data_IF_154997804751
#
_entry.id   IF_154997804751
#
_cell.length_a   1.000
_cell.length_b   1.000
_cell.length_c   1.000
_cell.angle_alpha   90.00
_cell.angle_beta   90.00
_cell.angle_gamma   90.00
#
_symmetry.space_group_name_H-M   'P 1'
#
loop_
_entity.id
_entity.type
_entity.pdbx_description
1 polymer ?
#
# COMPACT_ATOMS: atom_id res chain seq x y z
N UNK A 1 -11.10 -36.42 1.73
CA UNK A 1 -11.16 -35.71 2.75
C UNK A 1 -9.85 -35.18 2.81
N UNK A 2 -9.88 -33.76 2.49
CA UNK A 2 -8.79 -33.18 1.37
C UNK A 2 -8.16 -32.11 2.23
N UNK A 3 -7.05 -32.60 3.33
CA UNK A 3 -6.15 -31.50 3.94
C UNK A 3 -5.56 -30.62 3.62
N UNK A 4 -5.71 -29.29 2.78
CA UNK A 4 -5.34 -28.57 1.92
C UNK A 4 -5.62 -27.24 2.77
N UNK A 5 -6.16 -27.07 3.98
CA UNK A 5 -6.19 -25.57 4.29
C UNK A 5 -5.75 -25.38 5.56
N UNK A 6 -3.86 -25.91 6.05
CA UNK A 6 -3.95 -25.72 6.94
C UNK A 6 -3.00 -24.16 6.95
N UNK A 7 -3.97 -23.19 7.95
CA UNK A 7 -3.56 -21.85 7.77
C UNK A 7 -3.09 -21.57 9.32
N UNK A 8 -1.52 -21.32 9.13
CA UNK A 8 -0.72 -20.72 10.30
C UNK A 8 -1.27 -19.38 10.90
N UNK A 9 -2.08 -19.35 12.29
CA UNK A 9 -2.97 -18.67 12.01
C UNK A 9 -1.99 -17.28 13.09
N UNK A 10 -0.35 -17.79 13.56
CA UNK A 10 0.60 -16.93 14.06
C UNK A 10 1.06 -16.21 12.64
N UNK A 11 1.08 -16.45 11.38
CA UNK A 11 1.70 -15.26 10.01
C UNK A 11 0.89 -14.66 9.52
N UNK A 12 -0.53 -14.80 9.89
CA UNK A 12 -1.67 -14.31 8.55
C UNK A 12 -1.30 -14.46 7.22
N UNK A 13 -0.70 -15.79 6.73
CA UNK A 13 -0.24 -15.96 5.37
C UNK A 13 -1.64 -16.55 4.46
N UNK A 14 -2.34 -16.29 3.70
CA UNK A 14 -2.94 -16.51 2.83
C UNK A 14 -2.45 -17.05 1.43
N UNK A 15 -2.54 -19.15 1.02
CA UNK A 15 -1.90 -19.45 0.21
C UNK A 15 -2.86 -19.34 -1.05
N UNK A 16 -2.91 -19.17 -2.13
CA UNK A 16 -3.70 -18.72 -3.05
C UNK A 16 -3.05 -19.66 -4.34
N UNK A 17 -3.77 -20.54 -4.64
CA UNK A 17 -3.41 -21.72 -6.19
C UNK A 17 -3.94 -20.40 -7.45
N UNK A 18 -2.96 -19.80 -8.02
CA UNK A 18 -3.10 -19.39 -9.39
C UNK A 18 -3.22 -20.51 -10.26
N UNK A 19 -4.29 -20.09 -11.18
CA UNK A 19 -4.74 -20.90 -12.36
C UNK A 19 -3.39 -21.70 -13.20
N UNK A 20 -2.26 -21.60 -12.78
CA UNK A 20 -0.61 -22.20 -13.62
C UNK A 20 -0.41 -23.04 -12.04
N UNK A 21 -1.04 -23.40 -11.12
CA UNK A 21 -0.91 -24.47 -10.31
C UNK A 21 0.46 -24.09 -9.20
N UNK A 22 0.31 -22.93 -9.39
CA UNK A 22 2.00 -21.96 -8.15
C UNK A 22 0.97 -21.93 -6.84
N UNK A 23 1.79 -22.15 -5.78
CA UNK A 23 1.34 -22.14 -4.67
C UNK A 23 2.13 -20.24 -4.53
N UNK A 24 1.22 -19.47 -4.55
CA UNK A 24 1.17 -17.98 -3.94
C UNK A 24 0.80 -17.57 -2.56
N UNK A 25 2.09 -17.08 -1.68
CA UNK A 25 1.70 -16.74 -0.22
C UNK A 25 1.54 -15.18 -0.02
N UNK A 26 0.20 -15.00 0.08
CA UNK A 26 0.03 -13.79 0.39
C UNK A 26 0.11 -13.21 1.64
N UNK A 27 0.87 -12.23 2.47
CA UNK A 27 0.12 -11.86 3.76
C UNK A 27 -0.85 -10.95 3.57
N UNK A 28 -1.68 -11.52 3.97
CA UNK A 28 -3.33 -10.79 4.04
C UNK A 28 -3.39 -9.17 4.98
N UNK A 29 -3.80 -8.12 4.28
CA UNK A 29 -3.74 -7.11 5.08
C UNK A 29 -4.72 -6.87 5.99
N UNK A 30 -4.17 -6.93 7.68
CA UNK A 30 -4.96 -7.02 8.55
C UNK A 30 -6.06 -6.07 8.92
N UNK A 31 -6.77 -6.24 10.35
CA UNK A 31 -7.88 -5.46 10.29
C UNK A 31 -7.36 -3.80 10.28
N UNK A 32 -6.23 -3.38 10.58
CA UNK A 32 -5.73 -2.37 11.13
C UNK A 32 -5.57 -1.06 10.17
N UNK A 33 -4.75 -2.62 9.07
CA UNK A 33 -4.36 -1.17 7.33
C UNK A 33 -5.27 -1.11 7.21
N UNK A 34 -6.51 -2.13 7.07
CA UNK A 34 -8.17 -2.36 5.91
C UNK A 34 -9.05 -0.85 6.52
N UNK A 35 -8.90 -0.57 8.26
CA UNK A 35 -9.61 0.30 8.73
C UNK A 35 -8.71 1.57 8.54
N UNK A 36 -7.41 2.24 8.47
CA UNK A 36 -6.59 3.17 8.29
C UNK A 36 -6.85 3.28 6.84
N UNK A 37 -7.11 2.65 5.91
CA UNK A 37 -6.90 2.75 4.59
C UNK A 37 -8.44 3.41 4.08
N UNK A 38 -9.38 2.86 5.23
CA UNK A 38 -10.95 3.44 5.17
C UNK A 38 -11.17 4.66 5.49
N UNK A 39 -10.37 4.87 6.58
CA UNK A 39 -10.35 6.43 7.47
C UNK A 39 -9.63 7.35 6.22
N UNK A 40 -8.87 7.47 5.11
CA UNK A 40 -7.82 8.02 4.53
C UNK A 40 -9.41 8.16 3.38
N UNK A 41 -9.83 6.63 2.54
CA UNK A 41 -10.83 7.66 1.63
C UNK A 41 -11.95 8.15 2.52
N UNK A 42 -12.27 7.80 3.53
CA UNK A 42 -13.34 8.62 4.29
C UNK A 42 -12.97 10.19 4.59
N UNK A 43 -12.00 10.51 4.76
CA UNK A 43 -11.35 12.02 5.01
C UNK A 43 -11.37 12.47 3.43
N UNK A 44 -11.06 11.85 2.56
CA UNK A 44 -10.78 12.51 1.36
C UNK A 44 -12.33 12.79 0.84
N UNK A 45 -13.15 12.04 0.97
CA UNK A 45 -14.29 12.17 0.30
C UNK A 45 -15.10 12.80 1.33
N UNK A 46 -15.06 13.21 2.39
CA UNK A 46 -15.39 13.95 3.20
C UNK A 46 -15.49 15.54 2.90
N UNK A 47 -14.10 15.68 2.78
CA UNK A 47 -13.62 16.95 1.83
C UNK A 47 -14.08 17.54 0.56
N UNK A 48 -14.33 16.10 -0.45
CA UNK A 48 -15.20 16.46 -1.55
C UNK A 48 -16.33 16.81 -1.36
N UNK A 49 -16.98 15.89 -0.31
CA UNK A 49 -18.57 16.16 -0.62
C UNK A 49 -19.09 17.66 0.37
N UNK A 50 -17.64 17.91 0.84
CA UNK A 50 -17.96 19.65 1.39
C UNK A 50 -18.05 20.60 0.62
N UNK A 51 -16.82 20.25 -0.28
CA UNK A 51 -16.50 21.26 -1.28
C UNK A 51 -17.51 20.99 -2.45
N UNK A 52 -18.23 20.03 -2.70
CA UNK A 52 -19.26 20.08 -3.43
C UNK A 52 -20.55 20.38 -3.36
N UNK A 53 -21.09 20.66 -1.90
CA UNK A 53 -22.03 20.92 -1.00
C UNK A 53 -22.05 22.22 -1.04
N UNK A 54 -20.77 22.60 -0.36
CA UNK A 54 -20.59 24.41 -0.81
C UNK A 54 -20.81 25.14 -2.32
N UNK A 55 -20.21 24.61 -3.39
CA UNK A 55 -20.44 25.11 -4.70
C UNK A 55 -21.86 24.67 -5.31
N UNK A 56 -22.45 23.89 -4.82
CA UNK A 56 -23.91 23.57 -4.97
C UNK A 56 -24.94 24.53 -4.22
N UNK A 57 -24.45 25.16 -2.94
CA UNK A 57 -25.22 26.11 -2.55
C UNK A 57 -24.77 26.98 -2.65
N UNK A 58 -23.89 27.56 -3.15
CA UNK A 58 -23.49 28.87 -3.50
C UNK A 58 -24.03 29.04 -5.37
N UNK A 59 -23.96 28.08 -5.86
CA UNK A 59 -24.53 27.89 -7.36
C UNK A 59 -26.31 28.25 -7.54
N UNK A 60 -26.84 27.28 -6.43
CA UNK A 60 -28.51 27.28 -6.26
C UNK A 60 -28.99 27.95 -5.41
N UNK A 61 -28.16 28.74 -4.33
CA UNK A 61 -28.37 29.33 -3.26
C UNK A 61 -28.24 30.60 -2.86
N UNK A 62 -26.86 30.88 -3.72
CA UNK A 62 -26.26 32.49 -3.62
C UNK A 62 -26.91 33.72 -3.54
N UNK A 63 -28.15 33.70 -3.88
CA UNK A 63 -29.40 34.85 -4.35
C UNK A 63 -30.01 34.68 -2.98
N UNK A 64 -30.54 33.47 -2.14
CA UNK A 64 -31.45 33.64 -1.48
C UNK A 64 -31.75 32.94 0.23
N UNK A 65 -31.85 33.78 1.18
CA UNK A 65 -31.34 33.08 2.25
C UNK A 65 -32.17 31.78 3.38
N UNK A 66 -33.27 31.49 2.50
CA UNK A 66 -34.22 30.37 3.35
C UNK A 66 -34.87 29.51 2.44
N UNK A 67 -34.31 28.65 1.74
CA UNK A 67 -34.65 27.76 1.19
C UNK A 67 -34.17 26.13 1.66
N UNK A 68 -33.65 25.92 2.82
CA UNK A 68 -32.64 24.89 3.01
C UNK A 68 -34.14 24.22 4.20
N UNK A 69 -34.93 25.01 4.46
CA UNK A 69 -36.20 24.53 4.99
C UNK A 69 -37.78 24.20 4.61
N UNK A 70 -37.51 24.52 3.45
CA UNK A 70 -39.39 24.33 2.47
C UNK A 70 -39.18 22.91 1.97
N UNK A 71 -40.42 22.40 2.51
CA UNK A 71 -40.22 20.53 2.28
C UNK A 71 -40.73 20.30 0.57
N UNK A 72 -40.53 21.41 -0.42
CA UNK A 72 -40.69 20.88 -1.92
C UNK A 72 -39.16 20.69 -2.55
N UNK A 73 -37.86 20.49 -2.26
CA UNK A 73 -37.04 20.90 -3.11
C UNK A 73 -36.40 19.81 -3.41
N UNK A 74 -37.00 19.92 -4.69
CA UNK A 74 -36.20 18.95 -5.58
C UNK A 74 -34.65 18.60 -5.85
N UNK A 75 -33.95 20.42 -5.44
CA UNK A 75 -32.79 20.56 -5.74
C UNK A 75 -32.13 20.09 -4.70
N UNK A 76 -32.38 19.29 -3.54
CA UNK A 76 -32.15 18.76 -2.15
C UNK A 76 -32.10 17.26 -2.53
N UNK A 77 -33.26 16.86 -3.22
CA UNK A 77 -33.11 15.47 -3.61
C UNK A 77 -31.61 15.17 -4.80
N UNK A 78 -31.97 16.12 -5.74
CA UNK A 78 -31.08 15.73 -6.84
C UNK A 78 -29.38 15.97 -6.14
N UNK A 79 -29.09 17.09 -5.03
CA UNK A 79 -27.59 16.74 -4.26
C UNK A 79 -27.45 15.19 -3.47
N UNK A 80 -28.28 15.28 -2.63
CA UNK A 80 -27.94 14.05 -2.14
C UNK A 80 -27.72 12.63 -3.09
N UNK A 81 -28.67 12.31 -4.19
CA UNK A 81 -28.46 11.79 -5.07
C UNK A 81 -27.28 12.29 -5.98
N UNK A 82 -26.61 12.81 -6.54
CA UNK A 82 -25.06 13.29 -6.84
C UNK A 82 -24.67 12.42 -5.87
N UNK A 83 -24.44 13.15 -4.34
CA UNK A 83 -23.63 12.62 -3.42
C UNK A 83 -23.04 11.02 -3.03
N UNK A 84 -25.02 10.65 -3.26
CA UNK A 84 -24.72 8.90 -3.23
C UNK A 84 -23.98 8.53 -4.51
N UNK A 85 -24.26 9.16 -5.81
CA UNK A 85 -23.49 8.15 -6.54
C UNK A 85 -22.04 8.66 -6.79
N UNK A 86 -21.72 9.84 -6.54
CA UNK A 86 -20.47 10.24 -6.45
C UNK A 86 -19.59 9.09 -5.26
N UNK A 87 -20.21 9.28 -3.77
CA UNK A 87 -19.69 7.85 -3.26
C UNK A 87 -19.48 6.87 -3.58
N UNK A 88 -20.67 6.01 -4.36
CA UNK A 88 -20.41 4.55 -4.69
C UNK A 88 -19.69 4.49 -5.88
N UNK A 89 -19.68 5.03 -6.94
CA UNK A 89 -19.23 5.46 -7.58
C UNK A 89 -17.49 6.10 -7.77
N UNK A 90 -17.05 6.25 -6.72
CA UNK A 90 -15.40 6.47 -6.38
C UNK A 90 -15.00 4.85 -6.13
N UNK A 91 -15.78 4.25 -4.66
CA UNK A 91 -14.99 3.03 -4.70
C UNK A 91 -15.15 2.00 -5.80
N UNK A 92 -16.73 1.70 -6.53
CA UNK A 92 -16.99 1.43 -7.78
C UNK A 92 -15.64 1.04 -8.74
N UNK A 93 -15.46 2.78 -9.48
CA UNK A 93 -14.84 2.94 -10.28
C UNK A 93 -13.56 3.12 -9.99
N UNK A 94 -12.56 3.20 -9.20
CA UNK A 94 -11.10 3.09 -8.84
C UNK A 94 -11.18 1.63 -8.62
N UNK A 95 -11.97 0.90 -7.53
CA UNK A 95 -11.34 -0.42 -7.44
C UNK A 95 -11.52 -1.38 -8.68
N UNK A 96 -12.35 -1.44 -9.99
CA UNK A 96 -12.21 -1.69 -10.94
C UNK A 96 -10.91 -1.33 -11.92
N UNK A 97 -11.43 -0.09 -11.90
CA UNK A 97 -9.87 0.55 -13.11
C UNK A 97 -8.21 0.50 -12.51
N UNK A 98 -8.18 0.58 -10.83
CA UNK A 98 -6.73 0.32 -10.14
C UNK A 98 -6.26 -0.88 -9.68
N UNK A 99 -7.37 -1.86 -10.29
CA UNK A 99 -6.70 -3.42 -9.98
C UNK A 99 -7.54 -3.76 -8.82
N UNK A 100 -8.03 -3.21 -8.26
CA UNK A 100 -8.90 -3.21 -6.89
C UNK A 100 -8.12 -2.57 -5.55
N UNK A 101 -7.51 -1.34 -6.21
CA UNK A 101 -7.38 -0.52 -4.98
C UNK A 101 -8.00 1.16 -4.97
N UNK A 102 -8.39 1.63 -3.95
CA UNK A 102 -8.92 2.87 -3.86
C UNK A 102 -7.66 3.82 -3.43
N UNK A 103 -7.55 5.10 -3.53
CA UNK A 103 -6.77 6.03 -3.16
C UNK A 103 -6.03 5.94 -1.41
N UNK A 104 -6.90 5.51 -0.25
CA UNK A 104 -6.11 5.13 0.65
C UNK A 104 -5.62 4.02 0.72
N UNK A 105 -6.01 2.89 0.36
CA UNK A 105 -5.55 1.37 -0.17
C UNK A 105 -4.30 1.67 -0.69
N UNK A 106 -3.97 2.27 -1.89
CA UNK A 106 -2.89 2.80 -2.97
C UNK A 106 -2.22 3.55 -1.45
N UNK A 107 -2.43 4.11 -0.76
CA UNK A 107 -1.28 5.04 0.29
C UNK A 107 -0.82 3.67 1.35
N UNK A 108 -1.47 2.53 1.41
CA UNK A 108 -1.02 1.92 2.48
C UNK A 108 -0.24 0.60 1.96
N UNK A 109 -0.09 0.90 0.59
CA UNK A 109 0.03 -0.47 0.06
C UNK A 109 -0.72 -1.65 -0.02
N UNK A 110 -2.27 -1.52 -0.09
CA UNK A 110 -2.97 -2.70 -0.21
C UNK A 110 -3.09 -2.77 -1.53
N UNK A 111 -3.99 -4.56 -1.71
CA UNK A 111 -4.81 -4.32 -2.98
C UNK A 111 -5.68 -5.38 -2.90
N UNK A 112 -7.25 -5.24 -3.32
CA UNK A 112 -8.25 -6.65 -3.52
C UNK A 112 -7.71 -7.49 -4.22
N UNK A 113 -7.89 -8.62 -4.46
CA UNK A 113 -7.52 -9.67 -5.35
C UNK A 113 -8.49 -10.74 -5.48
N UNK A 114 -9.09 -11.66 -6.33
CA UNK A 114 -9.76 -12.35 -5.92
C UNK A 114 -9.07 -13.72 -5.41
N UNK A 115 -9.96 -14.80 -5.07
CA UNK A 115 -9.26 -15.75 -4.15
C UNK A 115 -8.36 -16.71 -5.34
N UNK A 116 -8.45 -16.81 -6.21
CA UNK A 116 -7.56 -17.45 -7.19
C UNK A 116 -6.24 -16.65 -8.10
N UNK A 117 -6.13 -15.23 -7.20
CA UNK A 117 -4.86 -14.39 -7.78
C UNK A 117 -4.96 -13.46 -8.57
N UNK A 118 -5.96 -13.63 -9.40
CA UNK A 118 -6.36 -13.07 -10.64
C UNK A 118 -6.99 -11.38 -10.01
N UNK A 119 -6.49 -10.28 -10.95
CA UNK A 119 -7.03 -9.06 -10.65
C UNK A 119 -8.67 -8.97 -10.44
N UNK A 120 -9.49 -7.87 -9.81
CA UNK A 120 -10.75 -7.97 -9.57
C UNK A 120 -11.61 -7.86 -10.65
N UNK A 121 -12.75 -8.09 -11.04
CA UNK A 121 -13.73 -7.59 -12.05
C UNK A 121 -14.28 -6.59 -11.55
N UNK A 122 -15.20 -6.09 -12.34
CA UNK A 122 -15.90 -4.74 -12.27
C UNK A 122 -16.89 -5.61 -11.41
N UNK A 123 -17.92 -6.80 -11.47
CA UNK A 123 -19.04 -7.23 -10.93
C UNK A 123 -18.44 -7.53 -9.63
N UNK A 124 -17.55 -8.46 -9.41
CA UNK A 124 -17.16 -8.74 -8.13
C UNK A 124 -16.59 -7.19 -7.20
N UNK A 125 -16.13 -6.22 -7.85
CA UNK A 125 -15.72 -5.26 -7.24
C UNK A 125 -17.56 -4.32 -6.73
N UNK A 126 -18.53 -4.37 -7.57
CA UNK A 126 -19.60 -4.12 -7.27
C UNK A 126 -20.71 -4.36 -6.13
N UNK A 127 -20.15 -6.13 -6.66
CA UNK A 127 -21.21 -7.26 -5.27
C UNK A 127 -20.41 -6.75 -3.98
N UNK A 128 -19.01 -6.34 -4.47
CA UNK A 128 -18.51 -6.08 -2.71
C UNK A 128 -18.99 -4.58 -2.32
N UNK A 129 -18.72 -3.79 -3.10
CA UNK A 129 -19.39 -2.35 -3.08
C UNK A 129 -21.18 -2.06 -2.87
N UNK A 130 -21.14 -3.13 -3.01
CA UNK A 130 -23.28 -3.05 -2.54
C UNK A 130 -23.01 -3.84 -1.22
N UNK A 131 -22.67 -5.16 -0.84
CA UNK A 131 -22.25 -5.35 0.63
C UNK A 131 -22.09 -4.17 1.51
N UNK A 132 -20.99 -3.26 1.20
CA UNK A 132 -20.45 -2.44 1.82
C UNK A 132 -21.81 -1.42 2.42
N UNK A 133 -22.43 -0.92 1.70
CA UNK A 133 -24.31 -0.25 2.03
C UNK A 133 -24.79 -1.01 2.46
N UNK A 134 -24.87 -2.37 2.89
CA UNK A 134 -25.77 -2.80 3.72
C UNK A 134 -24.81 -2.94 4.80
N UNK A 135 -23.37 -3.16 5.12
CA UNK A 135 -22.63 -3.57 6.03
C UNK A 135 -22.98 -1.73 6.99
N UNK A 136 -23.03 -1.44 5.97
CA UNK A 136 -23.29 0.60 6.13
C UNK A 136 -24.85 1.25 7.24
N UNK A 137 -25.42 0.26 6.72
CA UNK A 137 -27.17 0.79 7.05
C UNK A 137 -27.22 0.35 8.70
N UNK A 138 -26.99 -0.37 9.44
CA UNK A 138 -27.44 -0.81 10.77
C UNK A 138 -26.80 0.06 11.83
N UNK A 139 -25.69 0.44 11.73
CA UNK A 139 -24.78 1.24 12.81
C UNK A 139 -23.39 1.49 12.02
N UNK A 140 -23.12 2.36 11.38
CA UNK A 140 -22.10 2.95 10.38
C UNK A 140 -21.02 2.18 10.26
N UNK A 141 -20.83 1.27 10.06
CA UNK A 141 -20.01 0.73 9.78
C UNK A 141 -19.35 -0.35 10.43
N UNK A 142 -19.98 0.03 11.70
CA UNK A 142 -19.71 -1.51 13.17
C UNK A 142 -20.02 -3.22 12.97
N UNK A 143 -21.05 -3.48 12.27
CA UNK A 143 -21.06 -4.64 11.76
C UNK A 143 -20.19 -4.91 11.03
N UNK A 144 -19.57 -4.34 10.01
CA UNK A 144 -18.33 -5.50 9.06
C UNK A 144 -16.83 -4.99 9.44
N UNK A 145 -17.15 -3.99 10.59
CA UNK A 145 -15.74 -4.20 11.16
C UNK A 145 -16.25 -4.88 12.46
N UNK A 146 -16.72 -5.43 12.85
CA UNK A 146 -17.40 -6.89 13.99
C UNK A 146 -16.90 -8.28 12.77
N UNK A 147 -17.29 -7.87 12.20
CA UNK A 147 -17.48 -8.63 11.35
C UNK A 147 -15.80 -9.41 10.82
N UNK A 148 -15.27 -8.52 9.78
CA UNK A 148 -14.35 -8.40 9.84
C UNK A 148 -13.07 -8.66 10.81
N UNK A 149 -13.07 -8.66 12.25
CA UNK A 149 -12.62 -8.79 13.54
C UNK A 149 -12.54 -10.43 13.68
N UNK A 150 -13.61 -10.89 13.56
CA UNK A 150 -14.17 -12.30 14.32
C UNK A 150 -13.85 -13.23 12.83
N UNK A 151 -13.63 -13.22 10.94
CA UNK A 151 -13.30 -14.07 10.49
C UNK A 151 -12.19 -14.16 10.24
N UNK A 152 -11.33 -15.54 10.36
CA UNK A 152 -9.92 -15.69 10.46
C UNK A 152 -9.05 -15.24 9.14
N UNK A 153 -9.90 -14.90 7.98
CA UNK A 153 -9.13 -14.19 6.80
C UNK A 153 -9.62 -12.66 6.26
N UNK A 154 -9.66 -12.12 7.39
CA UNK A 154 -10.17 -10.63 7.62
C UNK A 154 -11.05 -10.52 6.58
N UNK A 155 -11.48 -11.52 6.27
CA UNK A 155 -12.88 -11.15 4.79
C UNK A 155 -14.21 -10.35 5.50
N UNK A 156 -14.90 -9.34 5.25
CA UNK A 156 -15.87 -8.85 5.17
C UNK A 156 -17.18 -9.67 4.87
N UNK A 157 -18.30 -9.58 5.01
CA UNK A 157 -19.41 -10.36 4.36
C UNK A 157 -19.43 -10.10 2.79
N UNK A 158 -19.32 -8.55 2.53
CA UNK A 158 -19.08 -8.43 0.99
C UNK A 158 -17.74 -9.22 0.16
N UNK A 159 -16.74 -9.29 1.32
CA UNK A 159 -15.55 -9.84 0.21
C UNK A 159 -15.43 -11.79 0.31
N UNK A 160 -16.71 -12.35 1.24
CA UNK A 160 -16.93 -13.36 0.98
C UNK A 160 -17.90 -13.45 -0.16
N UNK A 161 -19.12 -13.20 -0.18
CA UNK A 161 -19.66 -13.07 -1.49
C UNK A 161 -19.35 -12.69 -2.54
N UNK A 162 -18.42 -11.70 -2.98
CA UNK A 162 -17.58 -11.36 -3.96
C UNK A 162 -16.17 -12.45 -3.98
N UNK A 163 -16.07 -13.43 -3.55
CA UNK A 163 -14.76 -14.35 -4.00
C UNK A 163 -13.64 -13.18 -3.91
N UNK A 164 -13.14 -12.40 -2.96
CA UNK A 164 -12.32 -11.44 -3.07
C UNK A 164 -11.65 -11.40 -1.26
N UNK A 165 -9.86 -11.16 -1.53
CA UNK A 165 -9.32 -11.21 -0.62
C UNK A 165 -8.47 -10.06 -0.61
N UNK A 166 -7.71 -9.16 0.23
CA UNK A 166 -7.16 -8.44 0.23
C UNK A 166 -5.93 -8.16 1.19
N UNK A 167 -4.86 -8.20 -0.45
CA UNK A 167 -3.71 -8.71 0.49
C UNK A 167 -2.66 -7.56 0.48
N UNK A 168 -1.56 -7.18 1.32
CA UNK A 168 -0.43 -6.52 1.12
C UNK A 168 0.72 -6.49 0.33
N UNK A 169 0.74 -5.08 -0.61
CA UNK A 169 1.63 -5.51 -1.73
C UNK A 169 3.24 -5.60 -1.23
N UNK A 170 4.15 -6.85 -0.68
CA UNK A 170 5.57 -6.77 -0.10
C UNK A 170 6.08 -6.25 -1.32
N UNK A 171 6.54 -4.64 -1.34
CA UNK A 171 7.36 -4.07 -2.28
C UNK A 171 6.87 -3.13 -2.59
N UNK A 172 5.34 -2.40 -1.81
CA UNK A 172 4.68 -1.12 -2.47
C UNK A 172 4.33 -0.82 -1.23
N UNK A 173 5.73 -0.20 -0.46
CA UNK A 173 5.61 0.50 1.38
C UNK A 173 5.03 1.94 0.24
N UNK A 174 4.47 2.64 0.75
CA UNK A 174 4.52 4.01 -0.44
C UNK A 174 6.21 4.74 -0.15
N UNK A 175 6.64 4.80 -1.18
CA UNK A 175 7.79 5.25 -1.69
C UNK A 175 8.34 6.59 -0.90
N UNK A 176 6.72 7.58 -0.66
CA UNK A 176 6.93 8.70 0.30
C UNK A 176 7.55 8.66 1.10
N UNK A 177 6.50 8.07 2.46
CA UNK A 177 7.64 7.59 3.33
C UNK A 177 8.68 7.22 3.69
N UNK A 178 9.15 6.23 2.78
CA UNK A 178 10.28 5.34 2.96
C UNK A 178 11.41 5.92 2.44
N UNK A 179 10.90 6.81 1.29
CA UNK A 179 12.06 8.11 1.17
C UNK A 179 11.58 9.10 1.86
N UNK A 180 11.16 9.26 2.40
CA UNK A 180 11.29 10.84 3.63
C UNK A 180 11.81 10.34 4.63
N UNK A 181 11.57 8.99 5.16
CA UNK A 181 12.54 8.64 6.14
C UNK A 181 13.70 8.05 5.91
N UNK A 182 13.86 7.16 5.11
CA UNK A 182 15.41 7.42 4.51
C UNK A 182 16.29 8.56 4.38
N UNK A 183 15.71 9.80 4.06
CA UNK A 183 16.51 11.03 3.77
C UNK A 183 16.50 11.63 5.17
N UNK A 184 15.79 11.60 6.27
CA UNK A 184 15.84 11.97 7.59
C UNK A 184 16.95 11.12 7.87
N UNK A 185 17.01 10.13 7.97
CA UNK A 185 18.15 9.34 8.78
C UNK A 185 19.25 9.35 7.97
N UNK A 186 19.00 10.07 6.49
CA UNK A 186 20.34 10.41 5.82
C UNK A 186 21.22 11.81 6.13
N UNK A 187 20.26 12.51 6.60
CA UNK A 187 20.73 13.92 6.93
C UNK A 187 20.64 13.57 8.37
N UNK A 188 20.41 12.88 8.95
CA UNK A 188 20.89 12.71 10.55
C UNK A 188 22.40 12.06 10.22
N UNK A 189 22.31 11.39 9.59
CA UNK A 189 23.95 10.30 9.23
C UNK A 189 25.44 11.01 8.65
N UNK A 190 24.83 12.66 8.62
CA UNK A 190 25.47 13.20 7.72
C UNK A 190 26.12 12.77 6.33
N UNK A 191 24.87 12.11 5.48
CA UNK A 191 24.64 11.84 4.07
C UNK A 191 24.89 12.43 3.12
N UNK A 192 24.94 14.11 3.30
CA UNK A 192 25.33 15.37 2.22
C UNK A 192 26.73 15.03 1.41
N UNK A 193 27.31 14.06 1.98
CA UNK A 193 28.31 14.45 1.29
C UNK A 193 28.64 12.55 0.28
N UNK A 194 27.92 12.01 0.51
CA UNK A 194 28.25 10.11 -0.13
C UNK A 194 27.56 10.60 -1.61
N UNK A 195 28.38 10.73 -2.50
CA UNK A 195 28.20 10.44 -3.66
C UNK A 195 29.29 9.73 -3.92
N UNK A 196 28.63 8.56 -4.92
CA UNK A 196 29.46 8.19 -6.09
C UNK A 196 30.56 9.09 -6.93
N UNK A 197 31.93 8.95 -7.33
CA UNK A 197 32.55 9.74 -8.37
C UNK A 197 31.63 8.44 -9.49
N UNK A 198 32.01 8.70 -10.86
CA UNK A 198 31.70 8.64 -12.65
C UNK A 198 32.71 6.94 -12.14
N UNK A 199 33.94 7.27 -11.49
CA UNK A 199 34.96 6.17 -11.88
C UNK A 199 34.63 4.70 -10.93
N UNK A 200 34.04 5.28 -9.61
CA UNK A 200 33.35 4.35 -8.61
C UNK A 200 32.27 3.70 -9.27
N UNK A 201 31.37 4.60 -10.00
CA UNK A 201 29.83 3.51 -10.48
C UNK A 201 30.69 2.62 -11.83
N UNK A 202 31.49 3.10 -12.13
CA UNK A 202 31.82 2.06 -13.32
C UNK A 202 32.74 0.78 -12.52
N UNK A 203 33.18 1.31 -11.64
CA UNK A 203 34.21 -0.11 -10.89
C UNK A 203 33.09 -1.01 -10.63
N UNK A 204 31.58 -0.98 -10.23
CA UNK A 204 30.75 -2.05 -9.79
C UNK A 204 30.37 -2.99 -10.87
N UNK A 205 31.01 -4.53 -10.67
CA UNK A 205 30.63 -5.10 -11.50
C UNK A 205 28.89 -5.80 -11.23
N UNK A 206 28.33 -6.49 -11.94
CA UNK A 206 27.00 -7.47 -12.17
C UNK A 206 27.13 -7.86 -10.83
N UNK A 207 28.25 -8.82 -10.49
CA UNK A 207 28.27 -9.31 -9.53
C UNK A 207 28.01 -8.82 -8.06
N UNK A 208 28.82 -8.02 -8.33
CA UNK A 208 28.23 -6.90 -6.76
C UNK A 208 26.85 -5.87 -6.70
N UNK A 209 26.40 -5.94 -8.01
CA UNK A 209 24.67 -5.31 -7.87
C UNK A 209 24.00 -6.23 -7.89
N UNK A 210 23.88 -7.94 -8.04
CA UNK A 210 23.62 -8.79 -7.60
C UNK A 210 23.23 -9.14 -6.46
N UNK A 211 24.92 -9.18 -5.80
CA UNK A 211 24.68 -9.39 -4.10
C UNK A 211 24.20 -8.44 -3.32
N UNK A 212 24.53 -7.06 -3.87
CA UNK A 212 23.71 -5.71 -3.13
C UNK A 212 22.10 -6.01 -3.06
N UNK A 213 21.68 -6.19 -4.36
CA UNK A 213 20.37 -5.98 -4.61
C UNK A 213 19.78 -7.21 -3.76
N UNK A 214 20.65 -8.65 -3.85
CA UNK A 214 19.72 -9.86 -3.24
C UNK A 214 19.88 -9.37 -2.02
N UNK A 215 21.14 -9.38 -1.02
CA UNK A 215 21.00 -8.63 0.24
C UNK A 215 20.33 -7.52 0.64
N UNK A 216 19.77 -6.30 -0.20
CA UNK A 216 18.67 -5.55 0.14
C UNK A 216 17.48 -5.98 0.14
N UNK A 217 16.96 -6.92 -0.83
CA UNK A 217 15.48 -7.21 -0.96
C UNK A 217 15.39 -8.13 0.10
N UNK A 218 16.21 -8.73 0.24
CA UNK A 218 16.28 -10.08 1.76
C UNK A 218 16.45 -9.84 3.21
N UNK A 219 16.68 -8.42 2.77
CA UNK A 219 16.69 -7.55 4.51
C UNK A 219 15.44 -7.33 5.44
N UNK A 220 14.62 -7.47 4.92
CA UNK A 220 13.47 -7.68 5.45
C UNK A 220 13.17 -9.13 6.42
N UNK A 221 13.60 -10.25 5.36
CA UNK A 221 13.44 -11.83 5.79
C UNK A 221 14.19 -12.22 6.70
N UNK A 222 15.60 -11.38 7.09
CA UNK A 222 16.69 -12.07 8.04
C UNK A 222 16.46 -11.37 9.35
N UNK A 223 17.21 -12.50 10.07
CA UNK A 223 17.41 -12.03 11.74
C UNK A 223 18.22 -11.17 11.82
N UNK A 224 18.15 -10.52 13.36
CA UNK A 224 18.80 -9.23 13.71
C UNK A 224 20.55 -9.63 13.61
N UNK A 225 21.08 -11.20 13.92
CA UNK A 225 22.35 -10.79 13.48
C UNK A 225 22.74 -11.21 12.57
N UNK A 226 22.01 -12.08 11.91
CA UNK A 226 22.41 -12.55 10.05
C UNK A 226 22.67 -10.70 9.48
N UNK A 227 21.86 -10.30 9.71
CA UNK A 227 21.74 -8.49 8.96
C UNK A 227 23.00 -7.96 9.44
N UNK A 228 23.64 -8.17 10.22
CA UNK A 228 24.51 -7.35 10.95
C UNK A 228 26.22 -8.23 10.63
N UNK A 229 26.16 -9.42 10.56
CA UNK A 229 26.94 -10.49 10.16
C UNK A 229 27.14 -10.15 8.35
N UNK A 230 26.36 -10.13 7.63
CA UNK A 230 26.20 -10.43 6.42
C UNK A 230 26.70 -8.41 5.63
N UNK A 231 25.66 -7.78 6.74
CA UNK A 231 25.87 -6.29 6.28
C UNK A 231 27.39 -5.95 6.39
N UNK A 232 28.22 -6.38 7.62
CA UNK A 232 29.47 -5.74 7.77
C UNK A 232 30.31 -6.58 6.74
N UNK A 233 30.22 -8.04 6.06
CA UNK A 233 30.87 -8.43 5.38
C UNK A 233 30.84 -8.02 3.81
N UNK A 234 29.65 -7.66 3.47
CA UNK A 234 29.25 -6.66 1.94
C UNK A 234 29.94 -5.46 2.17
N UNK A 235 29.46 -4.79 2.96
CA UNK A 235 29.71 -3.34 3.42
C UNK A 235 31.68 -3.44 3.03
N UNK A 236 32.45 -4.34 4.04
CA UNK A 236 33.97 -4.73 3.29
C UNK A 236 34.26 -4.62 2.70
N UNK A 237 33.61 -5.59 1.75
CA UNK A 237 34.12 -5.71 0.18
C UNK A 237 34.06 -4.92 -0.35
N UNK A 238 32.48 -3.72 -0.46
CA UNK A 238 32.27 -2.99 -1.49
C UNK A 238 33.04 -1.56 -1.42
N UNK A 239 33.47 -1.77 -0.07
CA UNK A 239 33.81 -0.22 0.29
C UNK A 239 35.24 -0.50 -0.01
N UNK A 240 36.22 -1.61 0.17
CA UNK A 240 37.54 -2.15 -0.29
C UNK A 240 37.56 -1.65 -2.16
N UNK A 241 36.35 -2.21 -2.64
CA UNK A 241 36.27 -2.35 -3.99
C UNK A 241 36.23 -1.11 -4.70
N UNK A 242 35.35 -0.07 -4.12
CA UNK A 242 35.07 1.71 -3.99
C UNK A 242 36.35 2.50 -3.79
N UNK A 243 37.17 2.21 -2.56
CA UNK A 243 37.87 3.64 -2.19
C UNK A 243 37.91 3.79 -1.07
N UNK A 244 36.88 3.26 -0.31
CA UNK A 244 36.06 4.13 0.47
C UNK A 244 36.21 3.39 1.84
N UNK A 245 37.29 2.78 2.16
CA UNK A 245 37.20 1.92 4.00
C UNK A 245 37.32 3.35 4.99
N UNK A 246 37.83 4.29 4.47
CA UNK A 246 37.81 5.58 5.66
C UNK A 246 36.86 6.16 6.02
N UNK A 247 35.52 5.84 5.26
CA UNK A 247 34.46 6.28 5.47
C UNK A 247 33.64 5.95 6.69
N UNK A 248 33.42 6.77 7.83
CA UNK A 248 33.15 6.49 9.34
C UNK A 248 32.17 5.72 9.24
N UNK A 249 30.75 6.27 8.09
CA UNK A 249 29.76 5.15 7.82
C UNK A 249 30.00 3.60 7.63
N UNK A 250 31.20 3.14 7.31
CA UNK A 250 31.42 1.79 6.65
C UNK A 250 31.79 0.95 7.90
N UNK A 251 32.36 1.76 9.16
CA UNK A 251 32.77 1.14 10.15
C UNK A 251 31.62 1.47 11.48
N UNK A 252 30.93 2.53 11.44
CA UNK A 252 29.63 2.99 12.64
C UNK A 252 28.15 2.31 12.07
N UNK A 253 27.88 2.20 10.58
CA UNK A 253 26.86 1.92 10.49
C UNK A 253 26.45 1.07 8.97
N UNK A 254 27.37 -0.23 8.75
CA UNK A 254 27.62 -1.10 7.67
C UNK A 254 25.84 -1.06 6.75
N UNK A 255 24.81 -1.40 7.69
CA UNK A 255 23.78 -1.43 6.73
C UNK A 255 23.21 0.05 6.15
N UNK A 256 23.51 0.95 6.55
CA UNK A 256 23.19 2.19 6.03
C UNK A 256 23.90 2.31 4.65
N UNK A 257 25.47 2.30 4.69
CA UNK A 257 26.26 2.44 3.54
C UNK A 257 25.44 1.65 2.55
N UNK A 258 24.99 0.37 2.85
CA UNK A 258 24.78 -0.59 1.88
C UNK A 258 23.66 0.58 1.08
N UNK A 259 22.02 0.51 1.70
CA UNK A 259 21.38 1.46 1.65
C UNK A 259 21.18 1.97 0.76
N UNK A 260 22.61 3.16 1.45
CA UNK A 260 22.77 4.17 0.44
C UNK A 260 23.37 4.18 -1.24
N UNK A 261 24.63 3.28 -0.88
CA UNK A 261 24.89 2.35 -2.18
C UNK A 261 23.87 2.08 -3.29
N UNK A 262 22.97 1.33 -2.81
CA UNK A 262 21.68 0.67 -3.48
C UNK A 262 20.83 2.16 -3.83
N UNK A 263 20.66 2.79 -3.28
CA UNK A 263 19.90 4.00 -3.66
C UNK A 263 20.48 4.62 -5.15
N UNK A 264 21.58 4.86 -4.96
CA UNK A 264 22.43 5.97 -5.90
C UNK A 264 22.46 4.82 -7.44
N UNK A 265 23.09 3.47 -6.90
CA UNK A 265 23.41 2.79 -8.45
C UNK A 265 21.79 2.54 -8.51
N UNK A 266 20.95 2.06 -8.23
CA UNK A 266 19.37 1.68 -8.51
C UNK A 266 19.16 2.16 -9.58
N UNK A 267 18.81 3.77 -9.82
CA UNK A 267 18.51 4.42 -10.91
C UNK A 267 19.41 4.25 -12.34
N UNK A 268 20.41 3.95 -12.30
CA UNK A 268 21.55 3.44 -13.41
C UNK A 268 20.96 2.21 -13.65
N UNK A 269 21.53 1.56 -13.21
CA UNK A 269 21.03 -0.41 -12.91
C UNK A 269 19.96 -0.55 -13.53
N UNK A 270 18.73 0.21 -13.03
CA UNK A 270 17.47 -0.21 -13.46
C UNK A 270 16.88 0.56 -14.90
N UNK A 271 17.64 1.50 -15.34
CA UNK A 271 17.36 2.05 -16.29
C UNK A 271 18.29 1.79 -17.89
N UNK A 272 18.85 1.09 -17.46
CA UNK A 272 20.69 0.33 -18.27
C UNK A 272 19.60 -1.04 -18.89
N UNK A 273 20.01 -1.38 -20.23
CA UNK A 273 19.88 -1.72 -20.95
C UNK A 273 21.11 -3.31 -20.67
#
# INVERSE_FOLDING_TARGET
MNDWTQMNQATREASVVTPEHVMLRFQTAGVGSRATAQLIDMVLLFLVNITVFILFSIAFFGNNDLFFLETENYALAIALLFIFVLNFGYYLFLEAFWGGQTVGKRLLGIRVIRDNGQPITFLSSTIRNLFRMIDMLPTGYFLGAMVSLFHPRDKRIGDLVAGTIVVMESGQTPSFFQKKRMKKLQEQAGLESFSLSEAQKQAITREDWQLLSTFISRLSSLTKEKKQELGQQIAATLSKKLDMEDVPMVKENPLLFLQGLYNQLQNEWKLGK
#
